data_IF_068429520113
#
_entry.id   IF_068429520113
#
_cell.length_a   1.000
_cell.length_b   1.000
_cell.length_c   1.000
_cell.angle_alpha   90.00
_cell.angle_beta   90.00
_cell.angle_gamma   90.00
#
_symmetry.space_group_name_H-M   'P 1'
#
loop_
_entity.id
_entity.type
_entity.pdbx_description
1 polymer ?
#
# COMPACT_ATOMS: atom_id res chain seq x y z
N UNK A 1 13.68 -11.62 0.84
CA UNK A 1 13.17 -11.73 2.65
C UNK A 1 12.30 -13.12 2.23
N UNK A 2 12.59 -13.66 4.00
CA UNK A 2 11.78 -14.90 4.35
C UNK A 2 10.45 -14.73 4.66
N UNK A 3 9.14 -15.30 3.73
CA UNK A 3 8.24 -15.23 4.35
C UNK A 3 7.64 -15.79 5.44
N UNK A 4 7.08 -15.74 6.69
CA UNK A 4 6.43 -16.72 7.84
C UNK A 4 5.09 -16.37 7.80
N UNK A 5 4.30 -17.41 8.78
CA UNK A 5 2.76 -17.11 8.67
C UNK A 5 2.53 -17.95 10.56
N UNK A 6 4.15 -18.50 10.87
CA UNK A 6 3.50 -18.58 12.07
C UNK A 6 5.47 -18.97 12.64
N UNK A 7 5.38 -18.58 13.72
CA UNK A 7 6.79 -17.90 14.74
C UNK A 7 8.01 -19.35 14.87
N UNK A 8 7.47 -20.28 14.51
CA UNK A 8 8.08 -21.92 14.25
C UNK A 8 8.37 -21.88 13.28
N UNK A 9 8.31 -21.22 12.21
CA UNK A 9 8.46 -21.52 10.54
C UNK A 9 9.87 -20.57 10.70
N UNK A 10 10.36 -19.40 11.58
CA UNK A 10 11.60 -18.64 11.36
C UNK A 10 12.97 -19.51 12.27
N UNK A 11 13.77 -19.47 11.78
CA UNK A 11 14.34 -19.97 12.86
C UNK A 11 14.69 -18.97 14.11
N UNK A 12 15.32 -19.01 15.16
CA UNK A 12 15.72 -18.25 16.08
C UNK A 12 17.09 -18.10 16.16
N UNK A 13 17.06 -16.38 16.01
CA UNK A 13 18.46 -16.33 15.70
C UNK A 13 18.27 -14.39 16.40
N UNK A 14 19.25 -13.58 16.80
CA UNK A 14 19.14 -12.50 17.08
C UNK A 14 18.42 -11.82 16.28
N UNK A 15 17.39 -11.17 16.31
CA UNK A 15 16.49 -10.04 16.04
C UNK A 15 16.24 -8.65 16.26
N UNK A 16 16.11 -8.28 15.43
CA UNK A 16 15.97 -6.67 15.43
C UNK A 16 14.20 -6.69 14.75
N UNK A 17 13.36 -6.45 15.87
CA UNK A 17 11.91 -6.45 15.15
C UNK A 17 10.95 -5.15 15.28
N UNK A 18 10.27 -4.68 14.20
CA UNK A 18 9.18 -3.90 13.68
C UNK A 18 8.33 -4.14 13.76
N UNK A 19 7.16 -3.40 14.58
CA UNK A 19 5.90 -4.00 14.71
C UNK A 19 5.17 -3.36 14.03
N UNK A 20 3.87 -3.46 12.59
CA UNK A 20 2.66 -2.46 12.75
C UNK A 20 2.25 -3.50 11.96
N UNK A 21 1.44 -2.74 11.12
CA UNK A 21 0.39 -2.81 10.44
C UNK A 21 1.28 -2.61 9.08
N UNK A 22 1.64 -1.56 8.52
CA UNK A 22 2.55 -1.34 7.57
C UNK A 22 2.04 -1.35 6.63
N UNK A 23 0.67 -0.80 6.46
CA UNK A 23 -0.12 -0.50 5.09
C UNK A 23 0.12 0.86 4.74
N UNK A 24 0.58 0.40 2.95
CA UNK A 24 1.37 1.57 2.18
C UNK A 24 2.78 2.02 2.70
N UNK A 25 3.16 1.56 3.60
CA UNK A 25 4.97 1.57 4.30
C UNK A 25 5.37 2.96 3.88
N UNK A 26 4.47 4.22 4.62
CA UNK A 26 4.45 5.08 4.27
C UNK A 26 5.92 5.71 5.39
N UNK A 27 6.76 7.10 4.92
CA UNK A 27 7.82 7.55 5.75
C UNK A 27 7.50 7.05 6.87
N UNK A 28 6.97 6.98 8.11
CA UNK A 28 7.05 6.89 9.50
C UNK A 28 7.38 5.13 9.54
N UNK A 29 6.52 4.48 8.54
CA UNK A 29 6.80 3.57 8.97
C UNK A 29 7.85 2.54 8.28
N UNK A 30 7.93 3.54 7.25
CA UNK A 30 9.85 3.09 7.14
C UNK A 30 11.14 3.72 8.03
N UNK A 31 10.86 4.58 8.89
CA UNK A 31 11.39 4.95 10.01
C UNK A 31 11.52 3.46 10.96
N UNK A 32 11.03 3.07 11.17
CA UNK A 32 10.56 2.22 12.43
C UNK A 32 11.00 0.67 11.75
N UNK A 33 10.95 0.28 10.58
CA UNK A 33 11.99 -0.48 9.94
C UNK A 33 13.52 -0.42 9.64
N UNK A 34 13.89 0.93 9.25
CA UNK A 34 15.15 1.28 9.38
C UNK A 34 15.52 1.30 10.79
N UNK A 35 14.96 1.77 12.04
CA UNK A 35 15.27 1.29 13.12
C UNK A 35 16.19 0.25 12.89
N UNK A 36 15.45 -0.62 13.29
CA UNK A 36 15.97 -2.55 12.84
C UNK A 36 16.68 -2.66 12.34
N UNK A 37 16.96 -2.05 10.77
CA UNK A 37 18.06 -2.48 10.35
C UNK A 37 19.67 -1.87 10.56
N UNK A 38 19.39 -0.72 11.65
CA UNK A 38 20.43 -0.01 11.87
C UNK A 38 20.73 -0.47 13.41
N UNK A 39 20.37 -1.73 13.84
CA UNK A 39 20.68 -2.33 15.10
C UNK A 39 21.83 -3.75 14.45
N UNK A 40 22.26 -3.71 13.38
CA UNK A 40 22.79 -5.04 12.63
C UNK A 40 22.52 -6.36 13.25
N UNK A 41 21.78 -6.30 13.37
CA UNK A 41 20.90 -7.78 13.91
C UNK A 41 19.88 -8.10 12.69
N UNK A 42 19.46 -9.44 12.67
CA UNK A 42 18.68 -9.38 11.34
C UNK A 42 17.27 -9.06 11.99
N UNK A 43 17.01 -8.13 10.79
CA UNK A 43 15.86 -7.20 10.44
C UNK A 43 14.53 -8.29 10.27
N UNK A 44 13.72 -7.91 10.90
CA UNK A 44 12.79 -8.73 11.22
C UNK A 44 11.36 -7.95 10.88
N UNK A 45 9.98 -7.92 10.20
CA UNK A 45 8.85 -7.15 10.29
C UNK A 45 8.28 -8.00 10.79
N UNK A 46 6.60 -8.35 11.95
CA UNK A 46 5.57 -8.66 12.21
C UNK A 46 4.62 -7.54 11.72
N UNK A 47 3.94 -8.45 10.48
CA UNK A 47 2.42 -7.39 10.41
C UNK A 47 1.28 -8.60 10.51
N UNK A 48 0.08 -7.57 10.57
CA UNK A 48 -0.93 -8.24 10.52
C UNK A 48 -2.13 -8.86 8.98
N UNK A 49 -2.59 -10.09 9.27
CA UNK A 49 -3.28 -10.25 7.99
C UNK A 49 -4.61 -11.14 8.82
N UNK A 50 -5.91 -11.01 8.10
CA UNK A 50 -6.38 -9.74 8.10
C UNK A 50 -5.77 -8.00 8.48
N UNK A 51 -6.03 -7.13 8.23
CA UNK A 51 -5.55 -5.72 9.08
C UNK A 51 -6.55 -5.61 9.72
N UNK A 52 -5.75 -5.26 11.28
CA UNK A 52 -6.83 -5.48 13.01
C UNK A 52 -7.91 -4.82 12.76
N UNK A 53 -8.51 -3.47 12.09
CA UNK A 53 -9.88 -3.11 12.00
C UNK A 53 -10.25 -3.21 11.26
N UNK A 54 -9.90 -4.21 10.25
CA UNK A 54 -10.78 -5.08 8.98
C UNK A 54 -11.32 -6.53 10.28
N UNK A 55 -10.50 -6.42 10.62
CA UNK A 55 -10.73 -7.98 11.49
C UNK A 55 -11.90 -7.61 12.89
N UNK A 56 -11.56 -6.49 13.56
CA UNK A 56 -12.36 -5.80 14.28
C UNK A 56 -14.16 -5.52 13.49
N UNK A 57 -14.41 -5.70 12.71
CA UNK A 57 -15.37 -4.95 11.96
C UNK A 57 -15.75 -3.92 11.44
N UNK A 58 -14.49 -3.35 11.24
CA UNK A 58 -14.36 -1.63 10.81
C UNK A 58 -13.91 -1.63 9.03
N UNK A 59 -14.68 -0.76 8.46
CA UNK A 59 -14.88 -0.18 7.26
C UNK A 59 -12.95 0.40 7.32
N UNK A 60 -11.97 -0.46 6.53
CA UNK A 60 -10.75 0.48 6.30
C UNK A 60 -10.77 -0.21 4.57
N UNK A 61 -10.12 1.21 3.92
CA UNK A 61 -9.79 0.84 3.08
C UNK A 61 -8.19 0.69 2.70
N UNK A 62 -7.48 -0.18 1.99
CA UNK A 62 -5.68 -0.58 2.37
C UNK A 62 -5.56 0.37 1.34
N UNK A 63 -4.66 1.16 1.66
CA UNK A 63 -3.18 1.92 0.78
C UNK A 63 -2.07 0.65 -0.15
N UNK A 64 -2.13 -0.61 0.22
CA UNK A 64 -1.34 -1.67 -0.26
C UNK A 64 -2.06 -2.57 -0.35
N UNK A 65 -2.28 -3.04 -1.13
CA UNK A 65 -1.95 -5.09 -1.13
C UNK A 65 -1.21 -5.70 -0.02
N UNK A 66 -1.41 -6.90 0.22
CA UNK A 66 -0.68 -8.01 1.16
C UNK A 66 0.67 -7.98 0.59
N UNK A 67 0.18 -8.62 -0.79
CA UNK A 67 1.28 -9.14 -1.85
C UNK A 67 2.41 -7.65 -1.76
N UNK A 68 1.70 -6.25 -2.48
CA UNK A 68 2.65 -5.14 -2.79
C UNK A 68 3.39 -4.66 -0.87
N UNK A 69 2.60 -4.91 0.18
CA UNK A 69 3.17 -4.81 1.60
C UNK A 69 4.58 -5.51 1.51
N UNK A 70 4.40 -6.63 1.45
CA UNK A 70 5.71 -7.66 1.49
C UNK A 70 7.03 -7.30 0.53
N UNK A 71 6.62 -6.87 -0.92
CA UNK A 71 7.58 -6.21 -2.00
C UNK A 71 7.94 -5.27 -1.58
N UNK A 72 7.43 -3.96 -1.03
CA UNK A 72 7.79 -2.64 -0.45
C UNK A 72 8.42 -3.54 0.77
N UNK A 73 8.34 -4.01 1.68
CA UNK A 73 9.33 -4.81 3.01
C UNK A 73 10.32 -5.28 2.75
N UNK A 74 10.22 -6.09 1.90
CA UNK A 74 11.74 -6.43 0.93
C UNK A 74 12.28 -5.71 0.44
N UNK A 75 12.34 -4.72 -0.15
CA UNK A 75 12.58 -3.54 -1.23
C UNK A 75 12.97 -2.78 0.18
N UNK A 76 12.57 -2.09 1.31
CA UNK A 76 13.43 -1.95 2.59
C UNK A 76 14.44 -2.51 2.96
N UNK A 77 14.55 -3.75 2.87
CA UNK A 77 15.91 -4.26 3.28
C UNK A 77 15.65 -5.14 4.72
N UNK A 78 14.04 -5.74 4.42
CA UNK A 78 13.80 -6.97 5.91
C UNK A 78 14.52 -7.99 5.33
N UNK A 79 14.81 -9.02 6.56
CA UNK A 79 15.37 -10.51 6.19
C UNK A 79 14.62 -11.05 6.42
N UNK A 80 13.29 -10.95 7.14
CA UNK A 80 12.44 -11.91 7.34
C UNK A 80 11.17 -11.36 7.28
N UNK A 81 9.65 -11.58 6.99
CA UNK A 81 8.31 -11.06 7.59
C UNK A 81 8.21 -12.07 8.07
N UNK A 82 7.32 -12.32 9.51
CA UNK A 82 6.11 -12.69 9.54
C UNK A 82 4.84 -12.23 9.89
N UNK A 83 3.86 -13.01 9.30
CA UNK A 83 2.43 -12.62 8.66
C UNK A 83 1.52 -12.60 10.09
N UNK A 84 1.57 -12.64 11.20
CA UNK A 84 0.36 -13.14 12.25
C UNK A 84 -0.98 -13.09 11.73
N UNK A 85 -1.28 -13.94 11.63
CA UNK A 85 -3.36 -14.06 11.40
C UNK A 85 -3.61 -13.24 12.42
N UNK A 86 -4.77 -12.38 12.54
CA UNK A 86 -5.33 -11.41 13.60
C UNK A 86 -6.60 -11.82 13.55
N UNK A 87 -6.83 -13.43 14.12
CA UNK A 87 -8.11 -14.09 14.42
C UNK A 87 -8.44 -13.85 15.91
N UNK A 88 -9.67 -13.64 16.24
CA UNK A 88 -10.06 -13.64 17.98
C UNK A 88 -9.08 -14.54 18.98
N UNK A 89 -8.40 -15.26 18.84
CA UNK A 89 -7.33 -16.44 19.48
C UNK A 89 -5.95 -14.95 19.75
N UNK A 90 -5.42 -14.45 18.56
CA UNK A 90 -4.70 -12.98 18.90
C UNK A 90 -5.06 -12.04 19.53
N UNK A 91 -6.23 -11.55 18.94
CA UNK A 91 -6.65 -10.67 20.20
C UNK A 91 -6.92 -10.51 21.48
N UNK A 92 -7.30 -12.03 21.78
CA UNK A 92 -7.34 -12.04 23.34
C UNK A 92 -5.92 -12.55 23.67
N UNK A 93 -4.84 -12.67 23.38
CA UNK A 93 -3.87 -13.08 23.39
C UNK A 93 -2.88 -11.47 24.55
N UNK A 94 -2.96 -12.33 25.66
CA UNK A 94 -2.30 -11.66 26.82
C UNK A 94 -0.80 -10.85 25.71
N UNK A 95 -0.69 -9.66 26.61
CA UNK A 95 0.65 -9.28 26.27
C UNK A 95 2.00 -9.64 26.38
N UNK A 96 1.90 -10.46 27.69
CA UNK A 96 2.98 -11.05 27.98
C UNK A 96 3.21 -12.40 26.80
N UNK A 97 1.96 -13.00 26.93
CA UNK A 97 1.77 -14.67 25.72
C UNK A 97 2.43 -14.31 24.50
N UNK A 98 1.70 -12.41 23.79
CA UNK A 98 2.60 -12.23 22.79
C UNK A 98 3.82 -12.33 22.65
N UNK A 99 4.77 -11.28 23.70
CA UNK A 99 5.95 -11.24 23.77
C UNK A 99 6.78 -12.56 23.63
N UNK A 100 6.38 -13.52 24.88
CA UNK A 100 6.61 -14.55 24.38
C UNK A 100 6.87 -15.57 23.33
N UNK A 101 5.63 -15.54 22.63
CA UNK A 101 5.30 -16.68 21.70
C UNK A 101 5.72 -15.99 20.59
N UNK A 102 5.56 -14.48 19.83
CA UNK A 102 5.81 -13.75 18.95
C UNK A 102 7.28 -13.06 18.29
N UNK A 103 7.60 -12.72 19.94
CA UNK A 103 9.30 -12.24 20.14
C UNK A 103 9.92 -13.09 20.30
N UNK A 104 10.25 -13.60 21.53
CA UNK A 104 11.13 -14.53 22.22
C UNK A 104 10.87 -15.57 21.22
N UNK A 105 9.81 -16.17 21.07
CA UNK A 105 10.33 -17.50 19.98
C UNK A 105 11.01 -17.58 18.90
N UNK A 106 10.72 -16.36 18.15
CA UNK A 106 12.00 -16.22 16.90
C UNK A 106 12.68 -15.66 17.38
N UNK A 107 13.47 -15.13 18.59
CA UNK A 107 14.70 -14.79 19.15
C UNK A 107 14.69 -13.06 19.10
N UNK A 108 13.86 -12.35 19.05
CA UNK A 108 13.64 -11.10 19.29
C UNK A 108 14.87 -10.88 20.35
N UNK A 109 15.99 -9.65 20.15
CA UNK A 109 16.78 -8.92 21.55
C UNK A 109 16.03 -7.61 21.43
N UNK A 110 15.80 -6.81 20.24
CA UNK A 110 15.44 -5.51 20.11
C UNK A 110 13.64 -5.26 19.59
N UNK A 111 13.05 -4.47 19.97
CA UNK A 111 12.35 -4.25 19.11
C UNK A 111 11.68 -2.71 18.65
N UNK A 112 11.36 -2.50 17.28
CA UNK A 112 11.12 -0.90 16.66
C UNK A 112 9.95 -0.53 16.89
N UNK A 113 9.23 0.71 17.16
CA UNK A 113 7.60 0.63 17.37
C UNK A 113 7.68 2.03 17.53
N UNK A 114 6.55 2.90 16.55
CA UNK A 114 6.13 3.94 17.15
C UNK A 114 5.80 4.82 18.50
N UNK A 115 6.12 5.39 19.62
CA UNK A 115 5.66 5.56 20.85
C UNK A 115 3.99 5.50 21.20
N UNK A 116 3.36 5.51 20.23
CA UNK A 116 2.12 4.74 20.46
C UNK A 116 1.23 3.63 20.54
N UNK A 117 2.77 2.62 20.18
CA UNK A 117 2.84 1.53 19.91
C UNK A 117 1.64 0.54 20.90
N UNK A 118 0.47 0.12 20.59
CA UNK A 118 -0.15 -0.76 22.09
C UNK A 118 -0.20 -2.61 21.31
N UNK A 119 0.01 -3.34 21.53
CA UNK A 119 -0.54 -4.96 21.64
C UNK A 119 -0.78 -5.76 22.58
N UNK A 120 -1.57 -6.79 22.38
CA UNK A 120 -2.10 -7.65 23.29
C UNK A 120 -3.54 -7.34 23.63
N UNK A 121 -4.00 -7.75 24.17
CA UNK A 121 -5.50 -8.56 24.66
C UNK A 121 -5.68 -6.67 25.25
N UNK A 122 -6.58 -6.42 24.58
CA UNK A 122 -7.36 -4.82 24.90
C UNK A 122 -6.06 -3.77 24.72
N UNK A 123 -5.45 -4.06 23.53
CA UNK A 123 -4.60 -3.19 23.84
C UNK A 123 -3.38 -2.65 24.97
N UNK A 124 -3.68 -3.32 25.97
CA UNK A 124 -2.81 -3.26 27.59
C UNK A 124 -1.32 -3.66 27.45
N UNK A 125 -0.27 -3.92 26.58
CA UNK A 125 0.83 -3.90 25.92
C UNK A 125 1.31 -2.43 25.48
N UNK A 126 2.31 -2.26 26.00
CA UNK A 126 3.17 -0.80 25.00
C UNK A 126 4.84 -1.08 25.56
N UNK A 127 5.58 -0.35 24.81
CA UNK A 127 7.09 -0.19 25.12
C UNK A 127 7.97 -0.64 26.24
N UNK A 128 7.04 0.28 26.87
CA UNK A 128 7.34 0.29 28.57
C UNK A 128 7.14 -0.92 29.31
N UNK A 129 6.34 -2.00 28.99
CA UNK A 129 6.08 -3.57 29.20
C UNK A 129 7.18 -4.14 28.58
N UNK A 130 7.59 -3.95 26.92
CA UNK A 130 8.74 -4.88 26.58
C UNK A 130 9.92 -4.81 27.09
N UNK A 131 9.95 -3.55 27.73
CA UNK A 131 11.33 -3.08 28.25
C UNK A 131 11.69 -4.19 29.22
N UNK A 132 10.34 -4.23 30.15
CA UNK A 132 10.17 -4.70 31.49
C UNK A 132 10.72 -6.04 31.37
N UNK A 133 9.97 -6.68 30.36
CA UNK A 133 10.37 -8.19 30.00
C UNK A 133 11.57 -8.46 29.21
N UNK A 134 12.69 -7.68 28.97
CA UNK A 134 14.01 -7.43 28.96
C UNK A 134 14.56 -7.03 27.45
N UNK A 135 13.54 -6.44 26.65
CA UNK A 135 13.45 -6.37 25.20
C UNK A 135 14.31 -5.08 25.05
N UNK A 136 15.25 -5.02 24.44
CA UNK A 136 16.14 -3.50 23.88
C UNK A 136 14.67 -2.80 23.18
N UNK A 137 14.56 -0.81 23.68
CA UNK A 137 13.36 -0.42 22.72
C UNK A 137 14.25 0.42 21.50
N UNK A 138 13.87 0.56 20.99
CA UNK A 138 13.85 1.37 19.60
C UNK A 138 12.50 2.07 19.28
N UNK A 139 12.13 3.39 19.95
CA UNK A 139 11.05 4.28 20.35
C UNK A 139 11.54 4.93 18.34
N UNK A 140 10.70 5.19 18.32
CA UNK A 140 10.59 5.73 16.94
C UNK A 140 9.20 7.11 17.13
N UNK A 141 9.94 8.32 16.61
CA UNK A 141 9.34 9.62 16.72
C UNK A 141 8.68 9.52 15.55
N UNK A 142 7.01 10.00 16.04
CA UNK A 142 6.43 10.27 14.47
C UNK A 142 6.66 10.96 13.98
N UNK A 143 6.73 10.85 12.11
CA UNK A 143 6.76 11.87 11.39
C UNK A 143 5.50 12.69 11.15
N UNK A 144 5.30 13.85 11.84
CA UNK A 144 4.49 15.10 11.73
C UNK A 144 3.39 15.26 10.52
N UNK A 145 2.72 14.80 10.28
CA UNK A 145 1.29 15.04 9.21
C UNK A 145 1.15 13.39 8.66
N UNK A 146 2.17 12.49 8.95
CA UNK A 146 2.61 11.30 8.11
C UNK A 146 1.49 10.33 8.92
N UNK A 147 0.45 9.80 8.34
CA UNK A 147 -0.42 8.48 8.82
C UNK A 147 -0.50 7.84 7.60
N UNK A 148 -1.24 6.51 7.82
CA UNK A 148 -2.07 5.89 6.78
C UNK A 148 -3.76 6.40 6.73
N UNK A 149 -4.30 7.01 7.97
CA UNK A 149 -5.31 7.95 7.70
C UNK A 149 -5.65 8.93 6.93
N UNK A 150 -4.40 10.03 6.66
CA UNK A 150 -4.02 11.00 6.26
C UNK A 150 -3.75 11.13 4.42
N UNK A 151 -2.91 9.62 4.42
CA UNK A 151 -2.89 9.28 3.42
C UNK A 151 -4.14 8.82 2.56
N UNK A 152 -4.84 7.99 3.03
CA UNK A 152 -6.52 7.47 2.45
C UNK A 152 -7.30 8.99 2.15
N UNK A 153 -7.15 10.10 2.89
CA UNK A 153 -8.01 11.24 3.05
C UNK A 153 -7.40 12.16 1.51
N UNK A 154 -6.19 11.96 2.04
CA UNK A 154 -5.34 12.85 0.23
C UNK A 154 -5.95 12.15 -0.88
N UNK A 155 -5.57 11.06 -0.61
CA UNK A 155 -6.45 10.19 -2.18
C UNK A 155 -7.70 10.45 -2.73
N UNK A 156 -9.05 10.27 -1.52
CA UNK A 156 -9.85 10.16 -1.89
C UNK A 156 -10.75 11.98 -1.99
N UNK A 157 -9.56 12.84 -1.90
CA UNK A 157 -9.53 14.16 -1.90
C UNK A 157 -8.83 14.31 -3.07
N UNK A 158 -8.22 13.32 -3.94
CA UNK A 158 -7.47 13.58 -5.29
C UNK A 158 -6.18 14.04 -5.10
N UNK A 159 -6.05 14.34 -4.00
CA UNK A 159 -4.04 14.82 -3.65
C UNK A 159 -3.03 13.82 -3.63
N UNK A 160 -3.09 13.24 -5.36
CA UNK A 160 -2.41 12.74 -4.77
C UNK A 160 -0.76 12.49 -4.62
N UNK A 161 -0.42 14.25 -4.74
CA UNK A 161 1.34 14.48 -4.79
C UNK A 161 1.29 14.38 -3.31
N UNK A 162 0.18 14.85 -2.46
CA UNK A 162 0.10 14.99 -1.00
C UNK A 162 0.14 13.28 -0.32
N UNK A 163 -0.13 12.55 -0.92
CA UNK A 163 -0.09 11.10 -0.51
C UNK A 163 1.22 10.96 -0.61
N UNK A 164 1.29 10.90 -2.23
CA UNK A 164 3.33 10.70 -2.78
C UNK A 164 4.07 11.26 -1.61
N UNK A 165 4.04 12.62 -1.18
CA UNK A 165 5.01 12.96 0.19
C UNK A 165 4.78 11.76 1.26
N UNK A 166 3.72 12.04 1.84
CA UNK A 166 3.78 11.21 2.94
C UNK A 166 4.16 9.55 2.68
N UNK A 167 3.97 8.96 1.44
CA UNK A 167 4.15 7.60 1.37
C UNK A 167 6.03 7.79 1.19
N UNK A 168 6.55 8.78 0.49
CA UNK A 168 7.42 9.07 0.03
C UNK A 168 8.13 8.28 -1.50
N UNK A 169 7.33 8.05 -2.14
CA UNK A 169 6.78 7.31 -3.12
C UNK A 169 5.56 7.50 -3.78
N UNK A 170 5.37 7.40 -5.23
CA UNK A 170 4.20 7.68 -6.13
C UNK A 170 3.25 6.61 -5.05
N UNK A 171 2.35 6.94 -5.52
CA UNK A 171 0.86 6.27 -4.92
C UNK A 171 0.95 5.37 -6.53
N UNK A 172 0.48 4.03 -5.51
CA UNK A 172 0.32 2.89 -6.58
C UNK A 172 -1.21 2.07 -6.49
N UNK A 173 -1.59 1.54 -7.59
CA UNK A 173 -3.22 1.07 -7.86
C UNK A 173 -2.48 -0.54 -8.29
N UNK A 174 -3.01 -1.39 -7.56
CA UNK A 174 -2.20 -2.79 -7.62
C UNK A 174 -3.15 -3.51 -7.67
N UNK A 175 -3.92 -4.37 -8.76
CA UNK A 175 -5.09 -5.58 -9.39
C UNK A 175 -4.22 -6.15 -10.37
N UNK A 176 -5.38 -6.66 -10.82
CA UNK A 176 -5.34 -7.78 -11.92
C UNK A 176 -6.04 -7.18 -12.87
N UNK A 177 -5.55 -7.50 -14.44
CA UNK A 177 -6.20 -6.76 -15.66
C UNK A 177 -7.26 -8.08 -16.16
N UNK A 178 -8.74 -7.69 -16.07
CA UNK A 178 -9.68 -8.16 -16.52
C UNK A 178 -10.06 -7.69 -17.76
N UNK A 179 -11.02 -8.51 -18.54
CA UNK A 179 -11.42 -7.97 -19.52
C UNK A 179 -12.75 -6.88 -19.61
N UNK A 180 -12.58 -5.70 -20.16
CA UNK A 180 -13.48 -3.98 -20.13
C UNK A 180 -14.12 -4.74 -21.50
N UNK A 181 -15.32 -3.38 -21.88
CA UNK A 181 -15.67 -2.90 -22.96
C UNK A 181 -15.13 -3.23 -23.97
N UNK A 182 -14.14 -2.79 -24.18
CA UNK A 182 -12.57 -2.79 -25.42
C UNK A 182 -12.75 -1.26 -26.44
N UNK A 183 -13.76 -0.29 -25.70
CA UNK A 183 -14.12 0.86 -26.67
C UNK A 183 -12.72 1.45 -27.02
N UNK A 184 -11.98 1.95 -26.07
CA UNK A 184 -10.49 2.48 -25.99
C UNK A 184 -10.08 1.97 -27.18
N UNK A 185 -9.90 0.69 -27.61
CA UNK A 185 -9.12 0.03 -28.80
C UNK A 185 -9.45 1.00 -30.31
N UNK A 186 -11.21 0.49 -30.26
CA UNK A 186 -11.62 1.30 -31.40
C UNK A 186 -11.35 3.05 -31.58
N UNK A 187 -11.18 3.64 -30.36
CA UNK A 187 -10.41 5.02 -30.50
C UNK A 187 -9.38 5.32 -30.65
N UNK A 188 -8.46 4.24 -30.76
CA UNK A 188 -6.97 4.09 -30.98
C UNK A 188 -6.53 4.37 -29.54
N UNK A 189 -7.21 4.10 -28.50
CA UNK A 189 -6.41 4.32 -27.37
C UNK A 189 -6.55 2.66 -26.22
N UNK A 190 -6.10 1.93 -26.46
CA UNK A 190 -6.07 0.88 -25.93
C UNK A 190 -6.38 1.06 -24.54
N UNK A 191 -7.11 0.58 -23.73
CA UNK A 191 -7.12 0.69 -22.36
C UNK A 191 -6.89 -0.86 -21.66
N UNK A 192 -6.34 -0.71 -20.63
CA UNK A 192 -6.64 -1.51 -19.87
C UNK A 192 -7.85 -1.55 -18.70
N UNK A 193 -8.59 -2.55 -18.23
CA UNK A 193 -9.35 -2.44 -16.92
C UNK A 193 -9.08 -3.52 -15.46
N UNK A 194 -8.29 -2.57 -14.92
CA UNK A 194 -7.24 -2.58 -13.41
C UNK A 194 -8.85 -3.05 -12.12
N UNK A 195 -8.89 -4.34 -11.98
CA UNK A 195 -9.65 -4.81 -11.03
C UNK A 195 -9.00 -4.39 -9.43
N UNK A 196 -9.22 -3.81 -8.45
CA UNK A 196 -8.34 -3.93 -7.40
C UNK A 196 -8.80 -4.38 -6.49
N UNK A 197 -8.23 -5.53 -5.34
CA UNK A 197 -9.09 -5.51 -4.66
C UNK A 197 -10.19 -4.67 -3.68
N UNK A 198 -11.39 -5.14 -3.28
CA UNK A 198 -12.13 -4.51 -2.35
C UNK A 198 -11.82 -3.45 -1.99
N UNK A 199 -11.08 -4.24 -0.87
CA UNK A 199 -10.49 -3.06 0.18
C UNK A 199 -9.45 -2.39 -0.15
N UNK A 200 -8.88 -1.67 -1.27
CA UNK A 200 -8.20 -0.97 -1.78
C UNK A 200 -8.71 0.40 -1.83
N UNK A 201 -7.75 1.37 -1.34
CA UNK A 201 -8.00 2.45 -1.59
C UNK A 201 -7.93 3.05 -3.00
N UNK A 202 -9.10 4.22 -3.46
CA UNK A 202 -8.89 4.41 -4.76
C UNK A 202 -9.15 6.16 -4.51
N UNK A 203 -7.95 6.94 -5.48
CA UNK A 203 -8.35 8.30 -5.70
C UNK A 203 -9.63 8.48 -6.05
N UNK A 204 -9.80 9.84 -6.09
CA UNK A 204 -11.22 10.41 -6.44
C UNK A 204 -11.34 10.16 -7.69
N UNK A 205 -12.33 10.20 -8.11
CA UNK A 205 -12.64 10.30 -9.88
C UNK A 205 -12.36 11.63 -10.94
N UNK A 206 -11.60 11.24 -11.77
CA UNK A 206 -10.17 11.80 -12.84
C UNK A 206 -9.88 11.10 -13.19
N UNK A 207 -9.10 11.97 -14.44
CA UNK A 207 -7.58 11.19 -15.39
C UNK A 207 -6.63 11.94 -14.49
N UNK A 208 -5.95 10.70 -14.56
CA UNK A 208 -4.34 10.76 -13.71
C UNK A 208 -3.23 10.74 -14.55
N UNK A 209 -2.01 11.48 -14.50
CA UNK A 209 -0.84 10.73 -15.19
C UNK A 209 -0.10 9.50 -14.37
N UNK A 210 0.68 8.62 -14.66
CA UNK A 210 1.37 7.66 -13.95
C UNK A 210 1.80 7.17 -14.49
N UNK A 211 2.65 5.73 -14.55
CA UNK A 211 2.98 5.05 -15.09
C UNK A 211 2.92 3.35 -14.68
N UNK A 212 2.95 2.38 -15.53
CA UNK A 212 3.17 1.07 -15.27
C UNK A 212 3.83 0.54 -16.28
N UNK A 213 5.15 -0.80 -15.95
CA UNK A 213 5.89 -1.67 -17.06
C UNK A 213 6.90 -0.72 -17.32
N UNK A 214 7.20 0.32 -17.06
CA UNK A 214 8.56 1.26 -17.62
C UNK A 214 7.39 2.24 -18.48
N UNK A 215 6.79 2.72 -18.97
CA UNK A 215 5.60 3.01 -19.91
C UNK A 215 4.88 4.19 -19.01
N UNK A 216 4.86 5.63 -19.52
CA UNK A 216 3.70 6.39 -19.20
C UNK A 216 2.54 6.06 -19.11
N UNK A 217 1.41 6.46 -18.26
CA UNK A 217 0.26 6.49 -18.64
C UNK A 217 -1.17 7.28 -17.94
N UNK A 218 -2.03 7.53 -19.09
CA UNK A 218 -3.08 7.69 -18.70
C UNK A 218 -3.78 7.09 -17.77
N UNK A 219 -4.38 7.38 -16.73
CA UNK A 219 -5.31 7.06 -16.05
C UNK A 219 -6.43 7.21 -15.51
N UNK A 220 -7.48 6.77 -16.32
CA UNK A 220 -9.09 7.11 -16.08
C UNK A 220 -9.68 6.25 -14.81
N UNK A 221 -9.95 6.88 -13.97
CA UNK A 221 -10.51 6.42 -12.62
C UNK A 221 -12.17 7.38 -12.68
N UNK A 222 -13.36 6.36 -12.68
CA UNK A 222 -14.96 6.81 -12.91
C UNK A 222 -15.60 6.01 -12.82
N UNK A 223 -16.63 6.31 -13.01
CA UNK A 223 -17.88 5.19 -12.97
C UNK A 223 -18.56 5.14 -14.87
N UNK A 224 -19.12 3.88 -14.79
CA UNK A 224 -19.71 3.90 -15.86
C UNK A 224 -21.30 4.24 -16.05
N UNK A 225 -21.52 5.50 -16.32
CA UNK A 225 -23.19 5.79 -16.15
C UNK A 225 -23.53 5.26 -17.42
N UNK A 226 -23.39 5.04 -18.34
CA UNK A 226 -24.14 3.93 -19.57
C UNK A 226 -25.47 2.92 -19.06
N UNK A 227 -24.91 1.90 -17.84
CA UNK A 227 -25.31 1.08 -17.60
C UNK A 227 -25.88 0.95 -16.46
N UNK A 228 -26.24 2.19 -15.80
CA UNK A 228 -26.90 2.31 -14.24
C UNK A 228 -25.93 1.72 -13.26
N UNK A 229 -24.98 1.39 -13.58
CA UNK A 229 -23.81 0.56 -12.79
C UNK A 229 -22.85 1.52 -12.35
N UNK A 230 -22.95 1.52 -10.55
CA UNK A 230 -21.90 2.55 -9.79
C UNK A 230 -21.00 1.74 -9.33
N UNK A 231 -20.38 0.90 -10.29
CA UNK A 231 -19.44 -0.06 -10.09
C UNK A 231 -18.07 1.09 -10.66
N UNK A 232 -17.26 1.24 -10.23
CA UNK A 232 -16.46 2.01 -10.14
C UNK A 232 -14.91 1.21 -11.42
N UNK A 233 -14.36 2.01 -12.17
CA UNK A 233 -13.75 1.37 -13.19
C UNK A 233 -12.41 2.41 -13.00
N UNK A 234 -11.29 1.38 -13.51
CA UNK A 234 -9.75 2.42 -13.40
C UNK A 234 -9.30 1.26 -14.64
N UNK A 235 -9.03 2.65 -15.79
CA UNK A 235 -8.75 2.47 -16.92
C UNK A 235 -7.28 3.15 -17.32
N UNK A 236 -6.07 2.01 -17.26
CA UNK A 236 -4.71 2.60 -17.63
C UNK A 236 -4.59 2.43 -18.99
N UNK A 237 -4.40 3.68 -19.72
CA UNK A 237 -3.80 3.48 -21.35
C UNK A 237 -2.35 3.65 -21.33
N UNK A 238 -1.74 2.54 -21.10
CA UNK A 238 -0.34 2.95 -21.13
C UNK A 238 0.31 3.25 -22.75
N UNK A 239 1.41 4.46 -22.24
CA UNK A 239 1.83 5.00 -23.67
C UNK A 239 2.32 3.89 -24.84
N UNK A 240 2.85 4.06 -25.66
CA UNK A 240 3.90 3.43 -26.72
C UNK A 240 3.86 2.00 -26.36
N UNK A 241 2.68 1.33 -25.40
CA UNK A 241 2.88 -0.28 -25.12
C UNK A 241 2.16 -0.91 -26.16
N UNK A 242 2.38 -2.30 -26.52
CA UNK A 242 2.06 -3.15 -27.39
C UNK A 242 1.99 -4.43 -26.71
N UNK A 243 0.90 -5.05 -26.37
CA UNK A 243 1.46 -6.03 -25.59
C UNK A 243 0.02 -6.81 -24.50
N UNK A 244 -0.11 -7.99 -24.45
CA UNK A 244 -1.48 -8.42 -23.66
C UNK A 244 -1.13 -8.55 -22.22
N UNK A 245 -1.87 -7.60 -21.36
CA UNK A 245 -1.86 -7.47 -20.13
C UNK A 245 -3.37 -8.51 -19.73
N UNK A 246 -3.63 -9.02 -20.52
CA UNK A 246 -5.23 -9.80 -19.40
C UNK A 246 -5.01 -11.34 -18.39
N UNK A 247 -5.54 -11.11 -17.37
CA UNK A 247 -4.88 -12.03 -16.33
C UNK A 247 -3.72 -11.78 -15.66
N UNK A 248 -3.23 -10.60 -16.19
CA UNK A 248 -2.03 -10.08 -15.68
C UNK A 248 -1.81 -9.08 -14.29
N UNK A 249 -1.45 -9.07 -13.00
CA UNK A 249 -0.82 -8.18 -12.50
C UNK A 249 -0.39 -6.57 -12.87
N UNK A 250 -0.86 -5.70 -12.69
CA UNK A 250 -0.58 -4.75 -13.03
C UNK A 250 -0.20 -3.74 -11.74
N UNK A 251 1.02 -2.92 -11.58
CA UNK A 251 1.02 -1.92 -10.85
C UNK A 251 0.82 -0.54 -11.63
N UNK A 252 0.26 0.00 -11.37
CA UNK A 252 0.16 1.63 -11.64
C UNK A 252 0.63 2.48 -10.90
N UNK A 253 1.49 3.20 -11.13
CA UNK A 253 1.83 4.28 -10.27
C UNK A 253 1.12 6.03 -10.64
N UNK A 254 0.91 6.38 -9.79
CA UNK A 254 -0.34 7.54 -9.35
C UNK A 254 0.50 8.82 -9.62
N UNK A 255 0.60 9.58 -10.11
CA UNK A 255 1.60 10.99 -10.10
C UNK A 255 0.78 12.28 -10.19
N UNK A 256 0.00 12.88 -10.67
CA UNK A 256 -0.68 13.67 -10.79
C UNK A 256 -1.81 13.37 -11.37
N UNK A 257 -2.87 14.53 -10.81
CA UNK A 257 -4.16 14.63 -11.13
C UNK A 257 -4.44 15.60 -12.24
N UNK A 258 -4.75 15.30 -13.52
CA UNK A 258 -5.01 16.14 -14.64
C UNK A 258 -6.29 17.06 -14.56
N UNK A 259 -7.43 16.49 -14.44
CA UNK A 259 -8.70 16.79 -14.62
C UNK A 259 -9.32 16.05 -14.13
N UNK A 260 -10.96 16.35 -13.66
CA UNK A 260 -11.79 15.94 -13.56
C UNK A 260 -12.61 14.85 -14.38
N UNK A 261 -13.34 14.23 -14.19
CA UNK A 261 -13.96 13.04 -15.06
C UNK A 261 -15.24 14.26 -15.93
N UNK A 262 -15.41 14.19 -17.27
CA UNK A 262 -16.06 14.78 -18.30
C UNK A 262 -16.97 13.96 -18.99
N UNK A 263 -18.54 14.31 -19.42
CA UNK A 263 -19.28 14.00 -20.26
C UNK A 263 -18.59 14.43 -21.56
N UNK A 264 -18.87 14.41 -22.52
CA UNK A 264 -18.90 14.95 -24.08
C UNK A 264 -19.63 14.34 -24.78
N UNK A 265 -20.54 15.56 -25.47
CA UNK A 265 -21.36 15.35 -26.40
C UNK A 265 -21.19 14.51 -27.72
N UNK A 266 -20.14 14.86 -27.99
CA UNK A 266 -19.81 13.41 -29.35
C UNK A 266 -18.27 12.86 -29.11
N UNK A 267 -18.13 11.72 -29.48
CA UNK A 267 -17.16 11.04 -30.05
C UNK A 267 -15.71 11.93 -30.00
N UNK A 268 -15.72 13.00 -31.08
CA UNK A 268 -14.63 13.73 -31.83
C UNK A 268 -14.57 14.61 -30.67
N UNK A 269 -14.94 14.97 -29.39
CA UNK A 269 -14.39 15.77 -28.57
C UNK A 269 -13.79 14.83 -27.30
N UNK A 270 -14.40 13.81 -27.67
CA UNK A 270 -13.54 12.75 -26.49
C UNK A 270 -12.86 12.28 -26.92
N UNK A 271 -12.33 12.38 -28.15
CA UNK A 271 -10.87 12.08 -28.43
C UNK A 271 -10.37 13.32 -28.61
N UNK A 272 -10.30 13.81 -28.92
CA UNK A 272 -9.49 15.56 -29.17
C UNK A 272 -8.90 15.70 -27.36
N UNK A 273 -10.32 15.51 -26.22
CA UNK A 273 -9.95 15.28 -24.85
C UNK A 273 -8.43 14.38 -24.51
N UNK A 274 -9.34 12.88 -25.33
CA UNK A 274 -7.75 11.80 -24.45
C UNK A 274 -6.40 12.49 -25.49
N UNK A 275 -6.50 13.03 -26.41
CA UNK A 275 -5.43 13.45 -27.44
C UNK A 275 -4.79 14.12 -26.62
N UNK A 276 -5.15 15.18 -25.54
CA UNK A 276 -5.05 16.37 -24.81
C UNK A 276 -4.30 15.52 -23.12
N UNK A 277 -4.88 14.79 -22.91
CA UNK A 277 -4.88 13.77 -21.45
C UNK A 277 -3.19 13.07 -22.02
N UNK A 278 -3.25 12.82 -22.90
CA UNK A 278 -2.16 11.91 -23.06
C UNK A 278 -0.64 12.49 -23.56
N UNK A 279 -0.89 13.47 -24.16
CA UNK A 279 0.19 15.31 -23.73
C UNK A 279 0.35 15.58 -22.97
N UNK A 280 -0.29 15.33 -22.10
CA UNK A 280 -0.30 16.04 -20.40
C UNK A 280 0.41 14.92 -19.54
N UNK A 281 -0.02 13.54 -19.58
CA UNK A 281 0.74 12.64 -19.34
C UNK A 281 2.28 12.47 -19.58
N UNK A 282 2.40 12.41 -21.01
CA UNK A 282 3.67 12.73 -21.53
C UNK A 282 4.89 14.09 -21.20
N UNK A 283 4.23 14.77 -20.54
CA UNK A 283 4.59 16.08 -19.84
C UNK A 283 4.71 15.87 -18.53
N UNK A 284 4.36 15.16 -17.77
CA UNK A 284 3.93 14.64 -16.53
C UNK A 284 5.53 14.40 -15.96
N UNK A 285 6.01 14.77 -14.70
CA UNK A 285 7.15 14.47 -14.18
C UNK A 285 6.65 13.26 -13.19
N UNK A 286 7.52 12.13 -13.26
CA UNK A 286 7.49 11.03 -12.32
C UNK A 286 7.96 11.69 -10.54
N UNK A 287 7.24 11.74 -9.36
CA UNK A 287 7.51 12.60 -7.89
C UNK A 287 8.89 11.57 -7.78
N UNK A 288 9.99 12.72 -6.90
CA UNK A 288 11.03 11.47 -6.32
C UNK A 288 10.53 10.37 -5.77
N UNK A 289 11.33 9.49 -5.55
CA UNK A 289 11.45 8.23 -4.26
C UNK A 289 12.14 9.27 -3.03
N UNK A 290 11.75 9.40 -1.96
CA UNK A 290 12.60 9.51 -0.80
C UNK A 290 13.03 8.16 -0.43
N UNK A 291 14.50 8.28 -0.48
CA UNK A 291 15.79 7.36 -0.05
C UNK A 291 14.98 7.03 1.76
#
# INVERSE_FOLDING_TARGET
MRIAHAPGQLDRQPRAVAIGTFDGLHRGHRSVVQAAIDTGLAPTVITFDPHPRIALGNHVELISTLERRLELLDEAGTEATLIASFTPELMALEPEMFAERYLRGIGAEAVAAGADFRFGARRRGDLAMLERLGFEILEVEMVPGVSSSAIRHALQAGDVRGATAMLGRPYELDGIVVAGDQRGGTLGYPTANLALDPHSVCPLYGIYAGAALGHRAAVSIGTNPHYGGTERRIEPYLLDFDGDLYGKRLIVEVWERLRDENAFDSEDDLVAQIGRDVDATRAATRPPTAG
#
